data_IF_306303262931
#
_entry.id   IF_306303262931
#
_cell.length_a   1.000
_cell.length_b   1.000
_cell.length_c   1.000
_cell.angle_alpha   90.00
_cell.angle_beta   90.00
_cell.angle_gamma   90.00
#
_symmetry.space_group_name_H-M   'P 1'
#
loop_
_entity.id
_entity.type
_entity.pdbx_description
1 polymer ?
#
# COMPACT_ATOMS: atom_id res chain seq x y z
N UNK A 1 6.51 1.26 -14.09
CA UNK A 1 6.37 1.31 -12.96
C UNK A 1 8.15 0.95 -12.29
N UNK A 2 8.45 1.88 -11.31
CA UNK A 2 9.98 1.81 -10.99
C UNK A 2 9.43 1.68 -9.16
N UNK A 3 10.22 0.55 -8.98
CA UNK A 3 10.36 0.32 -7.62
C UNK A 3 11.96 0.70 -6.72
N UNK A 4 11.84 1.29 -5.98
CA UNK A 4 12.91 1.33 -4.71
C UNK A 4 12.28 0.84 -3.35
N UNK A 5 13.56 0.46 -3.17
CA UNK A 5 14.07 -0.44 -1.95
C UNK A 5 15.27 0.01 -1.01
N UNK A 6 14.55 0.50 0.45
CA UNK A 6 15.45 1.31 0.88
C UNK A 6 16.34 0.20 1.71
N UNK A 7 18.12 0.42 1.42
CA UNK A 7 18.64 -0.77 2.01
C UNK A 7 18.42 -0.91 3.74
N UNK A 8 18.00 -0.04 4.37
CA UNK A 8 17.54 0.33 5.72
C UNK A 8 16.87 -1.15 6.19
N UNK A 9 16.17 -1.69 4.90
CA UNK A 9 15.43 -2.69 5.48
C UNK A 9 16.19 -3.70 5.99
N UNK A 10 17.31 -4.05 5.67
CA UNK A 10 18.14 -5.95 5.82
C UNK A 10 18.26 -5.29 7.47
N UNK A 11 19.10 -3.65 7.61
CA UNK A 11 19.21 -3.84 8.89
C UNK A 11 17.69 -4.15 9.63
N UNK A 12 16.61 -3.40 9.79
CA UNK A 12 15.49 -3.89 10.13
C UNK A 12 14.90 -5.32 10.62
N UNK A 13 15.37 -6.10 9.68
CA UNK A 13 15.01 -7.18 9.03
C UNK A 13 16.14 -8.55 10.45
N UNK A 14 17.50 -7.15 10.23
CA UNK A 14 18.60 -8.29 11.06
C UNK A 14 17.99 -8.21 13.02
N UNK A 15 17.67 -6.69 12.75
CA UNK A 15 17.31 -6.39 14.48
C UNK A 15 15.86 -7.06 14.98
N UNK A 16 15.08 -6.96 14.35
CA UNK A 16 13.75 -8.12 14.45
C UNK A 16 14.26 -9.63 15.01
N UNK A 17 15.37 -10.30 13.80
CA UNK A 17 15.65 -11.24 14.06
C UNK A 17 16.04 -11.96 15.35
N UNK A 18 17.13 -10.75 15.44
CA UNK A 18 17.79 -10.57 17.26
C UNK A 18 16.84 -10.89 18.48
N UNK A 19 15.75 -9.77 18.28
CA UNK A 19 14.83 -9.73 19.34
C UNK A 19 13.66 -10.74 19.55
N UNK A 20 13.69 -12.02 18.54
CA UNK A 20 12.55 -12.50 18.07
C UNK A 20 11.40 -11.99 17.53
N UNK A 21 11.16 -11.00 16.78
CA UNK A 21 10.22 -10.58 17.18
C UNK A 21 10.03 -10.62 14.95
N UNK A 22 10.68 -11.02 14.67
CA UNK A 22 10.88 -10.72 13.05
C UNK A 22 9.22 -11.40 12.63
N UNK A 23 8.18 -12.35 13.50
CA UNK A 23 7.38 -13.18 12.22
C UNK A 23 6.31 -11.69 12.46
N UNK A 24 6.32 -11.01 13.43
CA UNK A 24 5.52 -9.67 13.44
C UNK A 24 5.71 -8.59 12.85
N UNK A 25 6.77 -8.63 12.63
CA UNK A 25 7.35 -7.50 11.68
C UNK A 25 7.21 -7.80 10.14
N UNK A 26 7.10 -9.36 9.58
CA UNK A 26 6.69 -9.96 8.41
C UNK A 26 5.34 -9.39 8.22
N UNK A 27 5.01 -9.64 9.20
CA UNK A 27 3.03 -9.88 9.57
C UNK A 27 2.53 -8.43 8.88
N UNK A 28 3.34 -6.85 9.50
CA UNK A 28 3.07 -5.63 9.32
C UNK A 28 3.43 -5.49 8.28
N UNK A 29 4.75 -5.89 7.77
CA UNK A 29 5.09 -5.24 6.02
C UNK A 29 3.62 -6.11 5.21
N UNK A 30 3.83 -7.21 5.05
CA UNK A 30 2.55 -8.24 4.83
C UNK A 30 1.52 -7.15 4.60
N UNK A 31 0.80 -6.83 5.43
CA UNK A 31 -0.86 -5.76 5.52
C UNK A 31 -0.17 -4.82 5.25
N UNK A 32 0.90 -4.23 5.16
CA UNK A 32 1.21 -2.37 4.48
C UNK A 32 1.61 -2.70 3.10
N UNK A 33 1.75 -3.85 2.17
CA UNK A 33 2.03 -4.19 0.77
C UNK A 33 0.72 -4.50 0.81
N UNK A 34 -0.40 -5.08 0.89
CA UNK A 34 -1.89 -5.21 1.09
C UNK A 34 -2.63 -3.96 0.94
N UNK A 35 -2.41 -2.79 2.07
CA UNK A 35 -2.81 -1.93 1.97
C UNK A 35 -2.42 -0.89 0.87
N UNK A 36 -1.09 -0.67 0.27
CA UNK A 36 -0.67 -0.31 -0.64
C UNK A 36 -1.49 -0.93 -2.08
N UNK A 37 -1.51 -1.98 -2.39
CA UNK A 37 -1.80 -2.48 -3.22
C UNK A 37 -3.97 -2.49 -3.24
N UNK A 38 -3.90 -1.96 -2.45
CA UNK A 38 -5.19 -1.67 -2.44
C UNK A 38 -5.76 0.11 -3.23
N UNK A 39 -4.93 0.84 -2.85
CA UNK A 39 -4.23 2.09 -3.41
C UNK A 39 -4.36 2.03 -4.48
N UNK A 40 -3.43 1.06 -5.28
CA UNK A 40 -3.28 0.85 -6.40
C UNK A 40 -4.32 0.57 -7.40
N UNK A 41 -4.59 -1.01 -7.02
CA UNK A 41 -6.03 -1.14 -7.89
C UNK A 41 -7.00 -0.13 -8.06
N UNK A 42 -7.13 0.94 -6.80
CA UNK A 42 -8.59 1.47 -7.12
C UNK A 42 -7.52 2.68 -7.91
N UNK A 43 -6.35 3.49 -7.98
CA UNK A 43 -5.85 4.00 -8.73
C UNK A 43 -5.54 3.41 -10.29
N UNK A 44 -5.92 2.46 -10.59
CA UNK A 44 -5.53 2.11 -12.27
C UNK A 44 -6.98 2.17 -12.55
N UNK A 45 -7.94 1.34 -11.86
CA UNK A 45 -9.57 1.30 -12.12
C UNK A 45 -10.12 2.55 -12.40
N UNK A 46 -9.58 4.12 -11.40
CA UNK A 46 -9.81 5.32 -11.96
C UNK A 46 -9.15 5.93 -13.21
N UNK A 47 -7.51 5.28 -13.97
CA UNK A 47 -7.45 5.56 -14.83
C UNK A 47 -6.11 5.75 -14.66
N UNK A 48 -5.53 6.42 -13.22
CA UNK A 48 -4.43 6.80 -12.42
C UNK A 48 -3.07 5.34 -13.56
N UNK A 49 -1.88 6.01 -13.27
CA UNK A 49 -0.98 5.25 -13.38
C UNK A 49 0.11 4.96 -12.42
N UNK A 50 0.29 3.93 -12.33
CA UNK A 50 1.46 3.52 -11.06
C UNK A 50 2.52 4.50 -11.61
N UNK A 51 3.51 5.03 -10.99
CA UNK A 51 4.65 5.83 -11.48
C UNK A 51 5.75 4.93 -10.27
N UNK A 52 5.59 4.68 -9.28
CA UNK A 52 6.71 4.37 -8.47
C UNK A 52 6.20 4.28 -7.21
N UNK A 53 6.97 2.67 -6.57
CA UNK A 53 6.77 1.97 -5.23
C UNK A 53 7.90 2.31 -4.50
N UNK A 54 7.72 2.84 -3.43
CA UNK A 54 8.68 3.12 -2.62
C UNK A 54 8.82 2.02 -1.29
N UNK A 55 9.95 1.19 -1.54
CA UNK A 55 9.62 -0.22 0.11
C UNK A 55 11.09 0.46 1.34
N UNK A 56 10.08 0.70 2.29
CA UNK A 56 10.40 1.31 2.96
C UNK A 56 10.44 0.41 4.32
N UNK A 57 11.35 0.12 5.68
CA UNK A 57 11.53 -0.53 6.75
C UNK A 57 10.20 -0.28 7.51
N UNK A 58 9.80 0.92 7.40
CA UNK A 58 7.92 0.86 8.15
C UNK A 58 6.86 1.22 7.48
N UNK A 59 6.81 0.78 6.52
CA UNK A 59 6.14 0.22 4.96
C UNK A 59 6.28 0.20 4.15
N UNK A 60 5.12 0.68 3.01
CA UNK A 60 5.07 0.68 1.52
C UNK A 60 5.05 2.53 1.58
N UNK A 61 5.40 2.90 0.09
CA UNK A 61 4.71 4.60 -0.41
C UNK A 61 4.83 4.41 -1.49
N UNK A 62 3.54 4.56 -2.31
CA UNK A 62 3.28 4.70 -3.58
C UNK A 62 3.52 6.02 -4.42
N UNK A 63 3.17 6.56 -5.36
CA UNK A 63 3.17 7.35 -6.15
C UNK A 63 2.27 7.21 -7.30
N UNK A 64 1.21 7.56 -7.55
CA UNK A 64 0.72 7.30 -8.98
C UNK A 64 0.78 8.50 -9.87
N UNK A 65 0.44 8.61 -11.12
CA UNK A 65 0.00 9.51 -12.07
C UNK A 65 -0.99 9.55 -12.73
N UNK A 66 -1.85 10.60 -12.77
CA UNK A 66 -3.02 11.00 -13.77
C UNK A 66 -2.70 10.92 -14.63
N UNK A 67 -3.31 10.21 -15.98
CA UNK A 67 -3.12 10.23 -17.05
C UNK A 67 -3.93 11.31 -17.75
N UNK A 68 -4.43 12.28 -17.56
CA UNK A 68 -5.35 13.42 -17.89
C UNK A 68 -4.98 15.00 -17.09
N UNK A 69 -4.25 15.11 -17.42
CA UNK A 69 -4.17 16.23 -16.70
C UNK A 69 -4.94 17.48 -16.34
N UNK A 70 -5.55 17.22 -17.65
CA UNK A 70 -7.09 18.26 -17.62
C UNK A 70 -8.03 18.10 -16.17
N UNK A 71 -8.17 17.23 -15.72
CA UNK A 71 -8.87 16.92 -14.27
C UNK A 71 -7.89 16.86 -13.38
N UNK A 72 -6.94 17.82 -13.16
CA UNK A 72 -6.32 17.88 -12.06
C UNK A 72 -6.86 19.35 -11.62
N UNK A 73 -7.26 19.47 -9.97
CA UNK A 73 -7.57 20.25 -9.61
C UNK A 73 -9.15 20.63 -9.57
N UNK A 74 -10.19 19.74 -10.41
CA UNK A 74 -11.26 19.29 -10.51
C UNK A 74 -12.29 18.85 -9.01
N UNK A 75 -13.31 18.64 -8.97
CA UNK A 75 -14.29 18.21 -8.16
C UNK A 75 -14.29 16.63 -8.38
N UNK A 76 -14.16 16.53 -9.73
CA UNK A 76 -13.93 14.80 -10.19
C UNK A 76 -12.32 14.07 -9.68
N UNK A 77 -11.58 15.10 -9.61
CA UNK A 77 -10.02 14.35 -8.84
C UNK A 77 -10.04 14.30 -7.85
N UNK A 78 -11.03 15.32 -6.66
CA UNK A 78 -10.87 15.14 -5.57
C UNK A 78 -11.65 13.57 -4.86
N UNK A 79 -12.69 13.54 -5.68
CA UNK A 79 -13.93 12.57 -5.63
C UNK A 79 -12.90 11.19 -5.84
N UNK A 80 -12.06 10.96 -6.89
CA UNK A 80 -11.50 9.81 -7.40
C UNK A 80 -10.39 9.22 -6.55
N UNK A 81 -9.08 10.59 -5.54
CA UNK A 81 -8.72 11.08 -4.75
C UNK A 81 -8.93 9.98 -3.41
N UNK A 82 -10.74 10.42 -2.77
CA UNK A 82 -10.89 9.86 -1.69
C UNK A 82 -11.13 8.98 -2.27
N UNK A 83 -11.65 8.24 -2.85
CA UNK A 83 -12.08 6.60 -3.23
C UNK A 83 -10.70 5.95 -3.36
N UNK A 84 -9.64 6.53 -3.65
CA UNK A 84 -8.18 5.74 -3.64
C UNK A 84 -7.76 5.54 -2.26
N UNK A 85 -8.06 6.72 -1.41
CA UNK A 85 -7.61 6.58 -0.35
C UNK A 85 -8.07 5.88 0.68
N UNK A 86 -9.46 5.51 0.87
CA UNK A 86 -10.66 4.59 0.98
C UNK A 86 -10.11 3.62 0.50
N UNK A 87 -9.59 3.03 -0.73
CA UNK A 87 -9.33 1.52 -0.99
C UNK A 87 -8.35 0.89 -0.25
N UNK A 88 -7.48 1.58 0.29
CA UNK A 88 -6.18 1.02 0.96
C UNK A 88 -6.37 0.41 2.60
N UNK A 89 -7.10 0.88 2.95
CA UNK A 89 -7.94 0.62 4.63
C UNK A 89 -9.20 -0.26 4.73
N UNK A 90 -9.94 -0.40 3.27
CA UNK A 90 -11.09 -1.40 3.33
C UNK A 90 -10.60 -2.41 2.63
N UNK A 91 -9.22 -2.82 1.57
CA UNK A 91 -8.32 -3.87 1.79
C UNK A 91 -8.40 -4.78 2.58
N UNK A 92 -7.28 -3.84 3.55
CA UNK A 92 -6.50 -4.40 4.93
C UNK A 92 -8.40 -4.89 5.96
N UNK A 93 -9.77 -4.55 5.43
CA UNK A 93 -10.43 -4.65 6.46
C UNK A 93 -11.00 -6.10 5.71
N UNK A 94 -11.37 -6.05 4.58
CA UNK A 94 -11.60 -7.60 3.69
C UNK A 94 -10.88 -8.05 4.14
N UNK A 95 -9.46 -8.39 4.19
CA UNK A 95 -8.51 -9.34 4.37
C UNK A 95 -8.91 -9.72 5.91
N UNK A 96 -9.21 -8.93 6.86
CA UNK A 96 -9.08 -9.27 8.26
C UNK A 96 -10.74 -10.01 8.35
N UNK A 97 -11.58 -9.44 7.54
CA UNK A 97 -12.97 -10.41 7.60
C UNK A 97 -13.03 -11.61 7.50
N UNK A 98 -12.39 -11.97 5.86
CA UNK A 98 -12.14 -12.91 5.01
C UNK A 98 -11.25 -13.91 5.97
N UNK A 99 -10.09 -13.14 6.89
CA UNK A 99 -9.59 -14.67 8.10
C UNK A 99 -10.35 -14.61 9.09
N UNK A 100 -10.80 -14.08 9.78
CA UNK A 100 -12.00 -14.16 10.97
C UNK A 100 -13.27 -15.35 10.24
N UNK A 101 -13.63 -15.05 8.91
CA UNK A 101 -14.92 -16.54 8.66
C UNK A 101 -14.07 -17.54 8.14
N UNK A 102 -12.54 -17.71 8.24
CA UNK A 102 -11.95 -18.78 8.06
C UNK A 102 -11.19 -19.21 9.01
N UNK A 103 -11.61 -18.78 9.92
CA UNK A 103 -11.29 -19.68 11.70
C UNK A 103 -12.73 -19.68 12.53
N UNK A 104 -13.57 -19.36 11.84
CA UNK A 104 -15.14 -19.75 12.32
C UNK A 104 -15.24 -20.89 12.16
#
# INVERSE_FOLDING_TARGET
MRVKIDLMIALFLVLFAFTSQLDIYLVLMIFALIHELGHLCAGIILGYRPKEIKINPLGFKMELEEKDESNIGTKEASIKRAIIAIAGPMTNLIIIFIIILANI
#
